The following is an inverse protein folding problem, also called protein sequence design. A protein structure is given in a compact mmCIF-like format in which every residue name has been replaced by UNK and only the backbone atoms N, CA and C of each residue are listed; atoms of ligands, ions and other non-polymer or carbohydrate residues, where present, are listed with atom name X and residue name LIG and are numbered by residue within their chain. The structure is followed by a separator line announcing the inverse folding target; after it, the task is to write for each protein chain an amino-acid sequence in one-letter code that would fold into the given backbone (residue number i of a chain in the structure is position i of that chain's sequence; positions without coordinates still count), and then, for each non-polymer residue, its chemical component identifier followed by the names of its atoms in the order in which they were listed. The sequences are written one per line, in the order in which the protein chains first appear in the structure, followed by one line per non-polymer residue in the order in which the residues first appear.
data_IF_471285789335
#
_entry.id   IF_471285789335
#
_cell.length_a   1.000
_cell.length_b   1.000
_cell.length_c   1.000
_cell.angle_alpha   90.00
_cell.angle_beta   90.00
_cell.angle_gamma   90.00
#
_symmetry.space_group_name_H-M   'P 1'
#
loop_
_entity.id
_entity.type
_entity.pdbx_description
1 polymer ?
#
# COMPACT_ATOMS: atom_id res chain seq x y z
N UNK A 1 -18.22 -14.35 12.67
CA UNK A 1 -17.85 -13.72 11.80
C UNK A 1 -17.89 -11.87 11.62
N UNK A 2 -16.78 -11.65 11.08
CA UNK A 2 -16.94 -10.66 11.01
C UNK A 2 -17.56 -9.32 10.53
N UNK A 3 -17.42 -8.29 10.84
CA UNK A 3 -18.29 -7.35 10.06
C UNK A 3 -17.19 -6.99 9.15
N UNK A 4 -17.38 -5.55 7.83
CA UNK A 4 -16.65 -5.29 7.01
C UNK A 4 -15.60 -3.90 7.84
N UNK A 5 -16.48 -3.26 8.62
CA UNK A 5 -16.17 -2.44 9.62
C UNK A 5 -14.94 -3.27 10.63
N UNK A 6 -15.23 -4.09 11.18
CA UNK A 6 -14.10 -5.18 12.27
C UNK A 6 -13.00 -5.43 11.16
N UNK A 7 -13.22 -5.30 10.23
CA UNK A 7 -12.01 -5.96 9.59
C UNK A 7 -11.09 -4.82 9.08
N UNK A 8 -12.07 -3.73 8.58
CA UNK A 8 -11.44 -2.15 8.36
C UNK A 8 -10.64 -1.69 9.67
N UNK A 9 -11.24 -1.89 10.90
CA UNK A 9 -10.37 -1.35 11.93
C UNK A 9 -9.04 -2.17 12.32
N UNK A 10 -9.36 -3.61 11.89
CA UNK A 10 -8.54 -4.39 12.59
C UNK A 10 -7.14 -4.30 11.86
N UNK A 11 -7.18 -4.38 10.49
CA UNK A 11 -6.33 -3.79 9.51
C UNK A 11 -5.57 -2.44 9.38
N UNK A 12 -6.28 -1.20 10.43
CA UNK A 12 -5.59 0.01 10.30
C UNK A 12 -4.70 -0.17 11.11
N UNK A 13 -5.10 -1.12 12.59
CA UNK A 13 -4.38 -1.35 13.56
C UNK A 13 -3.20 -2.16 13.53
N UNK A 14 -3.03 -3.06 12.59
CA UNK A 14 -2.19 -4.04 12.12
C UNK A 14 -1.03 -3.29 11.39
N UNK A 15 -1.33 -2.45 10.71
CA UNK A 15 -0.55 -1.99 9.50
C UNK A 15 0.23 -0.57 9.84
N UNK A 16 1.01 -0.37 10.47
CA UNK A 16 1.99 0.73 10.87
C UNK A 16 1.47 2.18 9.99
N UNK A 17 1.41 2.92 10.02
CA UNK A 17 1.55 4.36 9.44
C UNK A 17 2.32 5.00 9.14
N UNK A 18 2.98 5.15 7.93
CA UNK A 18 4.06 6.50 7.45
C UNK A 18 3.48 7.36 6.95
N UNK A 19 4.78 8.25 7.00
CA UNK A 19 4.57 9.46 6.37
C UNK A 19 5.52 9.45 4.87
N UNK A 20 5.12 10.27 4.18
CA UNK A 20 5.70 10.04 2.81
C UNK A 20 7.43 10.55 3.39
N UNK A 21 8.14 11.19 4.15
CA UNK A 21 9.53 11.52 3.88
C UNK A 21 10.07 10.37 5.28
N UNK A 22 9.11 9.72 5.73
CA UNK A 22 9.61 8.19 6.08
C UNK A 22 9.79 7.07 5.48
N UNK A 23 10.05 7.07 4.12
CA UNK A 23 9.99 6.39 3.28
C UNK A 23 11.35 6.28 2.89
N UNK A 24 11.98 4.74 3.06
CA UNK A 24 13.10 4.00 3.35
C UNK A 24 13.79 4.73 1.77
N UNK A 25 15.04 4.90 1.59
CA UNK A 25 16.01 5.00 0.16
C UNK A 25 15.84 3.57 -0.70
N UNK A 26 16.16 2.41 0.46
CA UNK A 26 16.76 1.38 0.19
C UNK A 26 16.07 0.14 0.35
N UNK A 27 15.99 -0.60 -1.19
CA UNK A 27 15.02 -2.20 -0.45
C UNK A 27 13.53 -1.71 -0.44
N UNK A 28 12.90 -0.69 -0.58
CA UNK A 28 11.42 0.10 -0.71
C UNK A 28 10.94 0.06 -2.06
N UNK A 29 9.37 -0.39 -1.74
CA UNK A 29 8.44 0.14 -2.94
C UNK A 29 7.16 0.54 -2.44
N UNK A 30 7.04 1.84 -3.39
CA UNK A 30 6.12 2.60 -3.16
C UNK A 30 4.85 1.98 -3.91
N UNK A 31 3.59 1.49 -3.52
CA UNK A 31 2.23 0.99 -3.98
C UNK A 31 1.08 1.37 -4.41
N UNK A 32 0.96 1.72 -5.32
CA UNK A 32 -0.67 2.57 -5.33
C UNK A 32 -2.02 1.69 -5.68
N UNK A 33 -2.54 0.86 -4.64
CA UNK A 33 -3.40 0.03 -4.80
C UNK A 33 -4.95 0.58 -5.46
N UNK A 34 -5.22 1.47 -5.64
CA UNK A 34 -6.00 2.77 -6.36
C UNK A 34 -6.83 1.54 -7.85
N UNK A 35 -7.89 1.86 -8.09
CA UNK A 35 -7.97 1.46 -9.50
C UNK A 35 -7.55 2.03 -10.90
N UNK A 36 -7.51 1.57 -11.76
CA UNK A 36 -6.75 2.13 -12.78
C UNK A 36 -7.45 3.76 -13.46
N UNK A 37 -8.71 3.84 -12.84
CA UNK A 37 -9.39 5.27 -13.03
C UNK A 37 -9.12 5.70 -12.36
N UNK A 38 -8.93 5.68 -11.68
CA UNK A 38 -8.21 6.46 -10.01
C UNK A 38 -7.02 7.17 -10.66
N UNK A 39 -6.20 6.64 -10.51
CA UNK A 39 -4.97 6.68 -11.64
C UNK A 39 -4.92 7.44 -12.76
N UNK A 40 -6.08 7.20 -13.57
CA UNK A 40 -5.97 7.81 -14.84
C UNK A 40 -6.54 9.00 -14.59
N UNK A 41 -7.27 9.40 -14.18
CA UNK A 41 -7.91 10.40 -13.44
C UNK A 41 -7.09 11.76 -12.48
N UNK A 42 -6.14 11.22 -12.04
CA UNK A 42 -5.10 11.98 -11.43
C UNK A 42 -3.63 12.01 -12.13
N UNK A 43 -2.79 11.24 -10.52
CA UNK A 43 -1.46 10.44 -11.42
C UNK A 43 -0.85 9.48 -10.28
N UNK A 44 0.11 8.91 -10.48
CA UNK A 44 0.80 8.60 -9.08
C UNK A 44 1.69 9.13 -8.23
N UNK A 45 1.82 9.18 -7.26
CA UNK A 45 2.68 9.46 -5.97
C UNK A 45 4.27 8.78 -6.93
N UNK A 46 5.19 10.07 -6.88
CA UNK A 46 6.56 10.03 -7.44
C UNK A 46 7.40 9.08 -7.31
N UNK A 47 7.87 8.00 -8.05
CA UNK A 47 8.57 6.65 -7.33
C UNK A 47 7.50 5.22 -7.21
N UNK A 48 6.12 5.65 -7.29
CA UNK A 48 4.91 5.01 -6.96
C UNK A 48 5.23 4.15 -8.31
N UNK A 49 4.89 2.88 -8.01
CA UNK A 49 4.04 1.75 -9.05
C UNK A 49 3.00 1.57 -8.51
N UNK A 50 2.00 0.64 -9.92
CA UNK A 50 0.34 1.04 -9.61
C UNK A 50 0.44 -0.77 -9.49
N UNK A 51 -0.28 -1.19 -8.59
CA UNK A 51 -0.92 -2.48 -8.80
C UNK A 51 -2.51 -2.50 -8.34
N UNK A 52 -3.22 -2.42 -9.01
CA UNK A 52 -4.79 -2.75 -8.00
C UNK A 52 -4.43 -3.64 -7.34
N UNK A 53 -5.73 -3.02 -6.07
CA UNK A 53 -6.24 -3.96 -4.68
C UNK A 53 -6.21 -5.64 -5.26
N UNK A 54 -6.73 -5.85 -6.82
CA UNK A 54 -7.23 -7.21 -6.97
C UNK A 54 -6.26 -7.93 -7.74
N UNK A 55 -5.18 -7.02 -8.03
CA UNK A 55 -4.16 -8.49 -8.52
C UNK A 55 -2.85 -7.78 -7.64
N UNK A 56 -2.88 -7.40 -6.74
CA UNK A 56 -1.61 -7.10 -5.69
C UNK A 56 -0.87 -8.35 -5.64
N UNK A 57 -1.88 -9.53 -4.94
CA UNK A 57 -1.20 -10.95 -3.93
C UNK A 57 -0.96 -11.53 -5.24
N UNK A 58 -1.13 -12.02 -6.66
CA UNK A 58 -0.74 -12.38 -7.79
C UNK A 58 0.41 -11.70 -8.65
N UNK A 59 0.75 -10.02 -8.61
CA UNK A 59 1.34 -9.54 -9.10
C UNK A 59 3.03 -8.60 -8.19
N UNK A 60 2.69 -8.95 -7.00
CA UNK A 60 3.87 -8.31 -6.60
C UNK A 60 4.82 -8.98 -6.13
N UNK A 61 5.02 -10.76 -6.30
CA UNK A 61 6.33 -10.95 -6.72
C UNK A 61 7.05 -10.99 -7.91
N UNK A 62 6.53 -10.21 -8.75
CA UNK A 62 6.79 -9.88 -10.23
C UNK A 62 7.78 -9.02 -10.22
N UNK A 63 7.80 -7.77 -8.84
CA UNK A 63 8.52 -6.73 -9.12
C UNK A 63 9.69 -7.52 -8.76
N UNK A 64 10.60 -6.76 -9.84
CA UNK A 64 12.06 -6.36 -9.22
C UNK A 64 12.63 -6.52 -8.07
N UNK A 65 13.31 -6.93 -8.25
CA UNK A 65 14.14 -6.92 -6.72
C UNK A 65 13.73 -7.02 -5.21
N UNK A 66 12.08 -7.46 -5.58
CA UNK A 66 11.40 -7.82 -4.15
C UNK A 66 11.70 -9.21 -3.46
N UNK A 67 11.27 -8.92 -2.19
CA UNK A 67 11.59 -10.12 -1.25
C UNK A 67 10.76 -9.68 -0.38
N UNK A 68 10.26 -11.02 0.71
CA UNK A 68 10.16 -10.71 1.93
C UNK A 68 10.52 -10.19 3.11
N UNK A 69 11.30 -9.24 3.07
CA UNK A 69 11.89 -8.18 3.76
C UNK A 69 12.00 -7.17 3.15
N UNK A 70 11.39 -6.92 2.05
CA UNK A 70 11.46 -5.52 1.32
C UNK A 70 10.56 -4.54 2.11
N UNK A 71 11.00 -3.25 2.20
CA UNK A 71 10.25 -2.28 2.80
C UNK A 71 9.05 -1.85 2.02
N UNK A 72 7.63 -2.20 2.22
CA UNK A 72 6.61 -2.14 1.12
C UNK A 72 5.85 -1.19 1.97
N UNK A 73 5.49 0.32 1.02
CA UNK A 73 4.82 0.97 1.34
C UNK A 73 3.34 1.12 0.77
N UNK A 74 2.11 1.02 1.39
CA UNK A 74 0.77 1.08 0.15
C UNK A 74 0.06 2.65 0.37
N UNK A 75 -0.21 2.57 -0.82
CA UNK A 75 -1.51 4.05 -0.11
C UNK A 75 -2.32 3.57 -1.26
N UNK A 76 -3.91 4.52 -1.22
CA UNK A 76 -5.16 4.33 -1.73
C UNK A 76 -5.72 5.84 -2.15
N UNK A 77 -6.94 6.09 -1.95
CA UNK A 77 -7.45 6.74 -1.84
C UNK A 77 -7.55 8.02 -0.62
N UNK A 78 -7.85 7.03 0.13
CA UNK A 78 -8.26 7.55 1.71
C UNK A 78 -7.93 5.87 2.86
N UNK A 79 -7.09 5.38 2.30
CA UNK A 79 -6.08 4.83 3.53
C UNK A 79 -6.70 3.17 3.56
N UNK A 80 -7.78 3.35 3.24
CA UNK A 80 -8.59 1.81 3.97
C UNK A 80 -7.99 1.04 3.15
N UNK A 81 -8.91 1.01 1.62
CA UNK A 81 -8.04 -0.01 0.82
C UNK A 81 -6.45 -0.58 0.68
N UNK A 82 -5.74 0.54 1.17
CA UNK A 82 -4.48 -0.21 1.31
C UNK A 82 -3.79 -0.76 2.69
N UNK A 83 -4.81 -0.38 3.69
CA UNK A 83 -4.41 -0.66 5.22
C UNK A 83 -5.15 -2.43 5.12
N UNK A 84 -6.34 -2.81 4.26
CA UNK A 84 -6.26 -3.98 3.69
C UNK A 84 -5.63 -4.70 3.16
N UNK A 85 -4.99 -4.38 2.03
CA UNK A 85 -3.77 -4.65 1.36
C UNK A 85 -2.89 -5.14 1.72
N UNK A 86 -2.25 -4.31 2.81
CA UNK A 86 -1.15 -4.61 3.77
C UNK A 86 -1.60 -5.67 5.03
N UNK A 87 -2.53 -6.12 5.56
CA UNK A 87 -2.52 -7.26 6.12
C UNK A 87 -2.82 -8.57 5.38
N UNK A 88 -3.51 -8.70 4.07
CA UNK A 88 -3.48 -9.71 3.23
C UNK A 88 -1.70 -10.14 2.84
N UNK A 89 -1.06 -9.17 2.60
CA UNK A 89 0.77 -8.96 2.50
C UNK A 89 1.37 -9.51 3.72
N UNK A 90 0.78 -9.29 4.91
CA UNK A 90 1.27 -9.52 5.90
C UNK A 90 1.34 -11.18 5.96
N UNK A 91 0.10 -11.89 5.57
CA UNK A 91 -0.37 -13.36 5.33
C UNK A 91 0.38 -13.99 4.64
N UNK A 92 0.30 -13.41 3.65
CA UNK A 92 1.85 -13.97 2.64
C UNK A 92 3.48 -14.06 2.51
N UNK A 93 3.59 -13.38 3.79
CA UNK A 93 4.81 -13.42 4.48
C UNK A 93 5.77 -12.39 4.32
N UNK A 94 5.29 -11.17 3.70
CA UNK A 94 5.88 -9.40 3.46
C UNK A 94 6.33 -9.46 4.82
N UNK A 95 6.96 -8.78 5.38
CA UNK A 95 7.38 -8.59 6.70
C UNK A 95 7.20 -7.06 7.20
N UNK A 96 7.88 -5.91 6.49
CA UNK A 96 7.89 -4.76 6.66
C UNK A 96 6.93 -4.35 5.77
N UNK A 97 5.17 -4.08 6.01
CA UNK A 97 4.67 -3.34 5.12
C UNK A 97 4.02 -1.92 6.35
N UNK A 98 3.86 -0.95 5.96
CA UNK A 98 3.13 0.00 5.99
C UNK A 98 1.83 1.19 5.34
N UNK A 99 1.41 1.80 5.39
CA UNK A 99 0.22 2.65 4.91
C UNK A 99 1.17 3.78 4.95
N UNK A 100 1.16 4.24 4.18
CA UNK A 100 0.88 5.83 3.79
C UNK A 100 -0.30 6.97 3.27
N UNK A 101 -2.15 6.37 3.77
CA UNK A 101 -2.72 6.42 3.47
C UNK A 101 -3.34 7.21 2.49
N UNK A 102 -3.66 8.49 2.64
CA UNK A 102 -4.69 8.72 1.09
C UNK A 102 -3.73 9.47 -0.05
N UNK A 103 -4.31 9.39 -1.29
CA UNK A 103 -3.78 10.06 -2.25
C UNK A 103 -3.65 11.34 -1.86
N UNK A 104 -4.59 12.23 -1.82
CA UNK A 104 -4.29 13.89 -1.42
C UNK A 104 -3.35 13.94 -0.79
N UNK A 105 -3.11 13.60 0.70
CA UNK A 105 -2.39 13.88 1.80
C UNK A 105 -1.08 13.95 1.15
N UNK A 106 -0.30 12.89 0.53
CA UNK A 106 0.82 12.60 -0.24
C UNK A 106 1.37 13.52 -1.73
N UNK A 107 0.06 13.43 -2.25
CA UNK A 107 0.08 14.82 -3.21
C UNK A 107 0.38 15.81 -3.08
N UNK A 108 0.06 16.32 -2.18
CA UNK A 108 0.21 17.41 -1.16
C UNK A 108 1.55 17.55 -1.06
N UNK A 109 2.77 16.53 -0.02
CA UNK A 109 3.78 16.66 0.48
C UNK A 109 5.16 16.23 -0.16
N UNK A 110 4.91 15.59 -1.42
CA UNK A 110 5.73 15.04 -2.36
C UNK A 110 6.77 16.23 -2.59
#
# INVERSE_FOLDING_TARGET
MKTLEEMVFESQNEIPRKSLNEVKSVNAFVIDVRQLEEVNATQLINNAVHIPRGKLEFAISNLENISKDSNIYLYCAAGIRSAMAGSTLKKLGYKNIFNLGGFIDLLENQ
#
